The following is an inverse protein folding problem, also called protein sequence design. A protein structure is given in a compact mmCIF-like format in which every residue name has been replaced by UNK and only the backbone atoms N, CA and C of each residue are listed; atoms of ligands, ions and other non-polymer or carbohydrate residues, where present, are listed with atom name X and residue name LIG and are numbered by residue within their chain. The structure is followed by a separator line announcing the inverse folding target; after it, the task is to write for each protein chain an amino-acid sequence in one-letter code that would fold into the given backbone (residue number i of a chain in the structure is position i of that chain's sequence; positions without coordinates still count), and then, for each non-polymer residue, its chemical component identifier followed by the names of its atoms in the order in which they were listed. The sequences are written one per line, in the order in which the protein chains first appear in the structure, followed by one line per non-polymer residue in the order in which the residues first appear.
data_IF_917258097481
#
_entry.id   IF_917258097481
#
_cell.length_a   1.000
_cell.length_b   1.000
_cell.length_c   1.000
_cell.angle_alpha   90.00
_cell.angle_beta   90.00
_cell.angle_gamma   90.00
#
_symmetry.space_group_name_H-M   'P 1'
#
loop_
_entity.id
_entity.type
_entity.pdbx_description
1 polymer ?
#
# COMPACT_ATOMS: atom_id res chain seq x y z
N UNK A 1 34.14 -4.17 -30.42
CA UNK A 1 33.12 -5.25 -31.46
C UNK A 1 33.05 -6.49 -30.28
N UNK A 2 31.07 -6.23 -30.05
CA UNK A 2 30.54 -7.02 -29.59
C UNK A 2 29.17 -6.96 -30.08
N UNK A 3 28.74 -7.96 -30.86
CA UNK A 3 27.87 -8.01 -31.36
C UNK A 3 27.04 -9.05 -30.41
N UNK A 4 26.06 -8.39 -29.44
CA UNK A 4 24.92 -9.70 -28.24
C UNK A 4 23.87 -9.11 -28.83
N UNK A 5 23.49 -10.18 -29.67
CA UNK A 5 21.99 -9.80 -30.00
C UNK A 5 21.36 -10.26 -28.62
N UNK A 6 20.58 -10.12 -27.84
CA UNK A 6 19.73 -10.58 -26.82
C UNK A 6 18.65 -11.23 -27.35
N UNK A 7 18.18 -12.24 -27.62
CA UNK A 7 16.82 -12.67 -28.16
C UNK A 7 16.11 -13.14 -27.02
N UNK A 8 15.00 -12.48 -27.05
CA UNK A 8 13.94 -12.05 -25.92
C UNK A 8 13.14 -13.48 -26.20
N UNK A 9 13.49 -14.43 -25.23
CA UNK A 9 12.47 -15.59 -24.97
C UNK A 9 11.11 -16.06 -25.39
N UNK A 10 10.73 -16.47 -25.32
CA UNK A 10 9.42 -16.80 -26.03
C UNK A 10 8.56 -17.77 -24.79
N UNK A 11 7.26 -16.61 -24.97
CA UNK A 11 6.44 -16.81 -23.59
C UNK A 11 6.21 -18.45 -23.57
N UNK A 12 6.37 -19.61 -24.74
CA UNK A 12 6.34 -20.56 -24.71
C UNK A 12 7.59 -21.49 -23.35
N UNK A 13 9.21 -20.77 -23.53
CA UNK A 13 10.16 -21.06 -23.24
C UNK A 13 10.34 -20.52 -21.69
N UNK A 14 9.46 -19.21 -21.51
CA UNK A 14 9.19 -18.93 -19.93
C UNK A 14 8.41 -19.65 -19.31
N UNK A 15 7.27 -20.19 -19.93
CA UNK A 15 6.46 -21.19 -19.09
C UNK A 15 6.96 -22.29 -19.02
N UNK A 16 8.02 -22.72 -19.78
CA UNK A 16 9.10 -24.56 -19.55
C UNK A 16 9.63 -23.81 -17.89
N UNK A 17 10.42 -22.66 -18.28
CA UNK A 17 11.76 -22.75 -17.38
C UNK A 17 10.96 -22.45 -16.10
N UNK A 18 9.21 -21.93 -16.05
CA UNK A 18 8.69 -21.58 -14.90
C UNK A 18 8.03 -22.66 -14.27
N UNK A 19 8.32 -24.11 -14.42
CA UNK A 19 7.67 -25.47 -14.48
C UNK A 19 7.71 -25.34 -13.00
N UNK A 20 6.63 -25.48 -12.07
CA UNK A 20 6.20 -24.92 -10.72
C UNK A 20 6.52 -25.31 -9.44
N UNK A 21 8.04 -25.02 -9.02
CA UNK A 21 8.34 -25.38 -7.67
C UNK A 21 7.73 -25.58 -6.69
N UNK A 22 6.49 -25.39 -6.83
CA UNK A 22 5.62 -25.31 -5.37
C UNK A 22 4.47 -26.79 -6.08
N UNK A 23 4.88 -28.33 -6.16
CA UNK A 23 4.46 -29.03 -5.51
C UNK A 23 4.53 -29.32 -3.95
N UNK A 24 4.39 -28.27 -3.23
CA UNK A 24 4.03 -28.09 -1.81
C UNK A 24 2.62 -28.42 -1.91
N UNK A 25 2.17 -29.40 -1.79
CA UNK A 25 0.71 -29.67 -1.05
C UNK A 25 -0.07 -28.45 -0.35
N UNK A 26 -1.00 -27.31 -1.01
CA UNK A 26 -1.48 -26.84 -0.64
C UNK A 26 -2.03 -27.64 0.63
N UNK A 27 -1.90 -27.24 2.07
CA UNK A 27 -2.54 -27.23 2.81
C UNK A 27 -3.91 -25.87 3.00
N UNK A 28 -4.72 -26.03 3.43
CA UNK A 28 -6.06 -24.91 3.19
C UNK A 28 -5.40 -24.22 4.82
N UNK A 29 -4.18 -23.48 4.79
CA UNK A 29 -3.89 -22.64 5.55
C UNK A 29 -4.78 -21.34 5.10
N UNK A 30 -5.55 -20.45 5.85
CA UNK A 30 -5.97 -19.80 5.16
C UNK A 30 -4.97 -18.46 4.90
N UNK A 31 -5.11 -18.20 3.53
CA UNK A 31 -4.56 -16.81 3.34
C UNK A 31 -5.90 -15.90 2.79
N UNK A 32 -6.65 -15.87 4.15
CA UNK A 32 -7.80 -15.35 3.84
C UNK A 32 -8.27 -13.78 3.83
N UNK A 33 -7.12 -13.28 3.76
CA UNK A 33 -6.90 -12.00 3.38
C UNK A 33 -7.17 -11.65 2.22
N UNK A 34 -6.41 -12.03 1.41
CA UNK A 34 -5.85 -11.69 0.14
C UNK A 34 -6.96 -12.71 -0.72
N UNK A 35 -8.08 -13.01 -0.35
CA UNK A 35 -9.00 -13.97 -0.67
C UNK A 35 -10.17 -13.42 -1.19
N UNK A 36 -10.63 -12.44 -0.50
CA UNK A 36 -12.06 -11.61 -0.17
C UNK A 36 -11.67 -10.39 -1.64
N UNK A 37 -13.36 -10.84 -1.70
CA UNK A 37 -13.47 -9.77 -3.03
C UNK A 37 -13.13 -8.36 -2.80
N UNK A 38 -13.46 -8.27 -2.06
CA UNK A 38 -13.36 -6.40 -1.62
C UNK A 38 -12.45 -6.28 -0.26
N UNK A 39 -11.09 -5.21 -0.53
CA UNK A 39 -10.10 -4.55 0.12
C UNK A 39 -10.19 -3.34 0.00
N UNK A 40 -9.93 -2.89 1.13
CA UNK A 40 -10.01 -1.53 0.94
C UNK A 40 -8.25 -1.14 1.46
N UNK A 41 -7.93 -0.29 0.65
CA UNK A 41 -6.52 0.08 0.80
C UNK A 41 -5.81 1.87 1.36
N UNK A 42 -5.53 1.83 2.62
CA UNK A 42 -4.97 3.35 2.79
C UNK A 42 -3.02 2.94 3.22
N UNK A 43 -2.85 4.27 2.35
CA UNK A 43 -1.17 4.10 1.70
C UNK A 43 -1.01 5.36 2.80
N UNK A 44 -0.22 5.19 4.08
CA UNK A 44 0.84 6.14 4.63
C UNK A 44 2.06 6.79 3.82
N UNK A 45 2.18 7.62 3.51
CA UNK A 45 3.04 7.90 2.49
C UNK A 45 3.90 8.91 3.57
N UNK A 46 5.14 8.88 3.42
CA UNK A 46 6.49 10.34 3.30
C UNK A 46 6.47 11.20 1.66
N UNK A 47 6.32 12.60 2.03
CA UNK A 47 6.70 12.75 0.48
C UNK A 47 7.31 14.34 1.13
N UNK A 48 8.40 14.33 0.25
CA UNK A 48 9.65 16.05 -0.19
C UNK A 48 9.15 16.53 -0.16
N UNK A 49 9.36 17.68 0.77
CA UNK A 49 8.78 19.11 0.53
C UNK A 49 9.53 19.91 -0.86
N UNK A 50 8.88 20.30 -1.66
CA UNK A 50 9.40 20.21 -2.67
C UNK A 50 8.71 21.97 -3.30
N UNK A 51 9.33 22.75 -4.32
CA UNK A 51 8.38 23.65 -4.49
C UNK A 51 7.30 23.18 -5.54
N UNK A 52 7.35 22.23 -6.14
CA UNK A 52 6.27 21.66 -7.26
C UNK A 52 5.10 21.09 -6.13
N UNK A 53 5.46 21.05 -4.79
CA UNK A 53 4.11 20.12 -4.03
C UNK A 53 2.70 21.41 -3.72
N UNK A 54 2.16 21.00 -4.20
CA UNK A 54 1.06 21.96 -4.29
C UNK A 54 -0.32 21.74 -3.38
N UNK A 55 -1.05 22.35 -2.41
CA UNK A 55 -1.98 22.28 -1.36
C UNK A 55 -3.31 22.91 -2.10
N UNK A 56 -3.95 22.10 -1.94
CA UNK A 56 -5.51 23.04 -2.68
C UNK A 56 -6.81 22.20 -1.53
N UNK A 57 -7.28 22.83 -0.40
CA UNK A 57 -8.01 22.71 0.62
C UNK A 57 -7.25 21.62 1.40
N UNK A 58 -7.59 20.38 1.53
CA UNK A 58 -7.14 19.67 2.49
C UNK A 58 -6.07 18.42 1.54
N UNK A 59 -6.32 18.55 0.21
CA UNK A 59 -5.75 17.76 -0.32
C UNK A 59 -4.15 18.03 -0.49
N UNK A 60 -2.95 17.39 -0.68
CA UNK A 60 -1.58 17.46 -1.58
C UNK A 60 -1.38 17.01 -2.61
N UNK A 61 -1.03 17.61 -3.64
CA UNK A 61 -0.73 16.86 -4.74
C UNK A 61 0.54 16.99 -5.31
N UNK A 62 1.83 15.87 -5.26
CA UNK A 62 2.92 16.25 -6.05
C UNK A 62 2.97 15.64 -7.14
N UNK A 63 3.81 16.43 -8.02
CA UNK A 63 3.58 15.62 -9.36
C UNK A 63 4.70 15.04 -9.87
N UNK A 64 5.85 14.72 -8.57
CA UNK A 64 7.02 14.10 -9.27
C UNK A 64 6.49 12.86 -8.34
N UNK A 65 6.77 11.63 -9.07
CA UNK A 65 6.81 10.55 -8.78
C UNK A 65 7.49 9.74 -7.25
N UNK A 66 9.26 10.19 -7.82
CA UNK A 66 10.10 9.79 -6.88
C UNK A 66 10.31 10.78 -5.96
N UNK A 67 9.12 11.83 -5.39
CA UNK A 67 8.93 12.03 -3.98
C UNK A 67 8.31 11.71 -3.04
N UNK A 68 7.60 10.61 -3.92
CA UNK A 68 6.37 9.77 -2.79
C UNK A 68 7.13 8.34 -2.61
N UNK A 69 7.08 8.52 -1.03
CA UNK A 69 7.50 6.94 -0.79
C UNK A 69 6.62 6.51 0.35
N UNK A 70 5.66 5.70 -0.15
CA UNK A 70 5.00 4.55 0.79
C UNK A 70 5.84 3.99 1.97
N UNK A 71 5.41 4.28 3.33
CA UNK A 71 5.63 3.80 4.46
C UNK A 71 5.27 2.90 4.55
N UNK A 72 3.75 2.71 4.79
CA UNK A 72 3.10 1.47 5.54
C UNK A 72 1.97 1.45 4.22
N UNK A 73 1.35 0.59 4.27
CA UNK A 73 0.28 0.42 3.19
C UNK A 73 -1.33 -0.75 4.93
N UNK A 74 -1.80 -0.07 5.28
CA UNK A 74 -3.12 -0.44 5.90
C UNK A 74 -3.64 -0.81 4.81
N UNK A 75 -4.06 -2.33 5.20
CA UNK A 75 -5.10 -3.55 4.44
C UNK A 75 -6.54 -3.49 5.25
N UNK A 76 -7.85 -3.34 4.83
CA UNK A 76 -9.02 -3.75 5.53
C UNK A 76 -10.07 -4.56 4.67
N UNK A 77 -10.51 -5.53 5.17
CA UNK A 77 -11.14 -6.57 5.08
C UNK A 77 -12.82 -5.51 5.11
N UNK A 78 -13.82 -5.89 3.69
CA UNK A 78 -15.01 -5.32 4.29
C UNK A 78 -15.03 -4.09 4.28
N UNK A 79 -14.35 -3.26 4.03
CA UNK A 79 -14.45 -1.55 3.97
C UNK A 79 -14.80 -0.81 5.10
N UNK A 80 -15.10 -1.31 6.34
CA UNK A 80 -14.95 -1.13 7.46
C UNK A 80 -13.65 0.09 7.54
N UNK A 81 -13.22 1.03 6.84
CA UNK A 81 -12.92 2.61 7.11
C UNK A 81 -14.05 3.14 7.74
N UNK A 82 -13.25 4.14 8.87
CA UNK A 82 -13.92 4.63 9.80
C UNK A 82 -14.46 5.89 9.02
N UNK A 83 -15.01 6.80 9.32
CA UNK A 83 -15.51 7.88 8.88
C UNK A 83 -15.02 8.57 8.01
N UNK A 84 -14.46 8.59 6.61
CA UNK A 84 -13.93 9.53 6.20
C UNK A 84 -14.19 10.84 6.01
N UNK A 85 -15.30 11.49 6.43
CA UNK A 85 -15.38 13.11 6.92
C UNK A 85 -14.54 13.64 8.24
N UNK A 86 -14.24 12.36 9.02
CA UNK A 86 -13.53 12.46 10.66
C UNK A 86 -11.84 13.95 9.85
N UNK A 87 -11.82 14.77 10.39
CA UNK A 87 -10.70 15.59 10.08
C UNK A 87 -9.78 15.20 11.63
N UNK A 88 -8.87 14.73 11.17
CA UNK A 88 -7.76 14.47 12.63
C UNK A 88 -7.38 15.56 13.28
N UNK A 89 -6.96 16.53 12.42
CA UNK A 89 -6.68 17.79 12.80
C UNK A 89 -7.57 18.86 13.50
N UNK A 90 -8.87 18.16 13.87
CA UNK A 90 -9.86 19.26 14.18
C UNK A 90 -9.38 18.96 15.81
N UNK A 91 -9.17 19.87 16.28
CA UNK A 91 -9.11 20.14 18.18
C UNK A 91 -9.67 19.02 18.75
N UNK A 92 -11.68 19.00 18.26
CA UNK A 92 -11.37 18.14 19.46
C UNK A 92 -11.27 16.64 18.81
N UNK A 93 -11.69 16.24 17.70
CA UNK A 93 -10.53 14.71 17.46
C UNK A 93 -9.52 14.17 17.79
N UNK A 94 -8.48 15.87 17.65
CA UNK A 94 -7.11 15.68 18.37
C UNK A 94 -6.84 15.37 19.90
N UNK A 95 -7.99 15.71 20.76
CA UNK A 95 -7.88 15.86 21.97
C UNK A 95 -8.16 14.08 22.46
N UNK A 96 -9.40 13.12 21.81
CA UNK A 96 -9.79 12.50 21.92
C UNK A 96 -8.54 11.35 21.69
N UNK A 97 -8.20 11.76 20.39
CA UNK A 97 -6.72 10.67 19.92
C UNK A 97 -5.69 10.68 21.19
N UNK A 98 -5.13 12.23 21.72
CA UNK A 98 -4.23 12.16 22.89
C UNK A 98 -4.78 11.62 24.13
N UNK A 99 -6.07 11.75 24.42
CA UNK A 99 -6.74 10.66 25.49
C UNK A 99 -6.43 9.32 25.88
N UNK A 100 -6.73 9.00 24.18
CA UNK A 100 -6.62 6.79 24.08
C UNK A 100 -5.01 6.60 24.01
N UNK A 101 -4.66 7.74 23.35
CA UNK A 101 -2.69 7.36 23.49
C UNK A 101 -2.35 7.66 24.54
N UNK A 102 -3.12 7.98 25.34
CA UNK A 102 -2.61 8.72 27.16
C UNK A 102 -2.93 7.39 28.13
N UNK A 103 -4.30 6.84 27.60
CA UNK A 103 -4.39 5.86 28.66
C UNK A 103 -3.75 4.33 27.50
N UNK A 104 -2.48 4.08 28.54
CA UNK A 104 -1.73 2.81 28.75
C UNK A 104 -2.52 1.58 28.86
N UNK A 105 -2.85 0.43 28.29
CA UNK A 105 -3.53 -0.43 28.45
C UNK A 105 -2.45 -0.94 29.82
N UNK A 106 -3.54 -1.26 30.95
CA UNK A 106 -2.53 -2.04 31.90
C UNK A 106 -2.04 -3.14 31.89
#
# INVERSE_FOLDING_TARGET
MGKGRHQMPTRKEVLRKYKPINTHKEQPGPTRFLSHKNLNCIALCEVITSEDLQKHGNIWVCPTPDHVCTRFLFVYENGQVGDAHINTQDAKIHKEILQVIASKPC
#
